data_IF_267115465163
#
_entry.id   IF_267115465163
#
_cell.length_a   1.000
_cell.length_b   1.000
_cell.length_c   1.000
_cell.angle_alpha   90.00
_cell.angle_beta   90.00
_cell.angle_gamma   90.00
#
_symmetry.space_group_name_H-M   'P 1'
#
loop_
_entity.id
_entity.type
_entity.pdbx_description
1 polymer ?
#
# COMPACT_ATOMS: atom_id res chain seq x y z
N UNK A 1 -24.66 18.13 20.84
CA UNK A 1 -23.78 16.66 21.26
C UNK A 1 -24.04 16.20 21.63
N UNK A 2 -24.80 15.58 22.84
CA UNK A 2 -25.56 14.85 23.90
C UNK A 2 -26.19 13.77 23.62
N UNK A 3 -27.04 13.60 22.45
CA UNK A 3 -28.16 12.03 22.18
C UNK A 3 -26.75 10.93 22.74
N UNK A 4 -25.95 10.90 21.92
CA UNK A 4 -25.22 9.48 21.65
C UNK A 4 -24.77 8.97 23.17
N UNK A 5 -24.52 9.61 23.98
CA UNK A 5 -24.68 9.49 25.64
C UNK A 5 -25.76 8.79 26.21
N UNK A 6 -26.86 9.62 26.19
CA UNK A 6 -27.90 9.59 26.69
C UNK A 6 -28.06 8.06 25.87
N UNK A 7 -28.47 7.90 25.21
CA UNK A 7 -28.68 6.36 24.60
C UNK A 7 -27.90 5.13 25.18
N UNK A 8 -26.68 5.15 25.27
CA UNK A 8 -25.54 4.37 26.28
C UNK A 8 -25.97 4.05 27.76
N UNK A 9 -26.48 5.16 28.38
CA UNK A 9 -27.17 4.84 29.60
C UNK A 9 -28.67 4.46 29.49
N UNK A 10 -29.29 4.10 28.95
CA UNK A 10 -30.53 3.36 28.86
C UNK A 10 -30.29 1.95 27.86
N UNK A 11 -29.34 1.45 27.71
CA UNK A 11 -28.56 0.28 27.22
C UNK A 11 -28.88 -0.07 25.90
N UNK A 12 -29.33 1.39 24.94
CA UNK A 12 -29.16 0.75 23.59
C UNK A 12 -27.64 0.82 22.91
N UNK A 13 -27.59 -0.41 22.08
CA UNK A 13 -26.40 -1.01 21.37
C UNK A 13 -26.09 0.54 20.40
N UNK A 14 -24.85 1.23 20.38
CA UNK A 14 -24.40 2.27 19.71
C UNK A 14 -24.62 2.27 18.09
N UNK A 15 -25.34 3.47 17.50
CA UNK A 15 -25.59 3.07 16.05
C UNK A 15 -24.09 2.62 14.70
N UNK A 16 -24.29 2.13 14.69
CA UNK A 16 -22.95 1.97 13.46
C UNK A 16 -22.94 2.04 12.66
N UNK A 17 -22.43 3.98 12.51
CA UNK A 17 -22.36 4.10 11.55
C UNK A 17 -21.47 3.45 9.83
N UNK A 18 -20.55 2.53 10.29
CA UNK A 18 -20.20 2.52 8.86
C UNK A 18 -20.32 0.92 9.11
N UNK A 19 -20.02 0.24 7.49
CA UNK A 19 -19.68 -1.38 7.81
C UNK A 19 -18.65 -1.57 7.39
N UNK A 20 -17.65 -2.65 7.85
CA UNK A 20 -16.36 -3.22 8.18
C UNK A 20 -16.32 -3.59 6.61
N UNK A 21 -15.48 -3.33 5.79
CA UNK A 21 -15.06 -3.91 4.58
C UNK A 21 -13.81 -4.64 4.65
N UNK A 22 -13.68 -6.13 4.34
CA UNK A 22 -12.50 -6.49 3.61
C UNK A 22 -11.96 -6.20 2.92
N UNK A 23 -10.79 -5.33 2.61
CA UNK A 23 -10.44 -5.36 0.83
C UNK A 23 -9.55 -6.24 0.61
N UNK A 24 -8.91 -7.29 1.45
CA UNK A 24 -8.28 -8.78 1.35
C UNK A 24 -8.86 -9.72 2.31
N UNK A 25 -8.86 -10.99 2.25
CA UNK A 25 -9.23 -11.56 3.22
C UNK A 25 -8.35 -13.53 2.44
N UNK A 26 -7.57 -13.42 3.70
CA UNK A 26 -6.54 -14.95 3.91
C UNK A 26 -5.80 -15.32 2.19
N UNK A 27 -5.28 -14.07 2.14
CA UNK A 27 -4.63 -13.67 0.85
C UNK A 27 -3.11 -14.61 1.40
N UNK A 28 -2.60 -15.72 0.54
CA UNK A 28 -1.19 -16.74 0.47
C UNK A 28 -0.46 -16.55 -0.79
N UNK A 29 0.47 -16.28 -0.57
CA UNK A 29 1.37 -16.99 -2.06
C UNK A 29 2.97 -16.55 -2.04
N UNK A 30 3.73 -17.07 -2.70
CA UNK A 30 5.05 -16.85 -2.92
C UNK A 30 5.46 -16.75 -4.08
N UNK A 31 6.26 -15.83 -4.61
CA UNK A 31 6.98 -15.32 -6.05
C UNK A 31 8.20 -15.42 -5.26
N UNK A 32 8.81 -16.73 -6.60
CA UNK A 32 10.23 -16.98 -7.02
C UNK A 32 11.02 -16.01 -7.63
N UNK A 33 12.18 -16.48 -7.51
CA UNK A 33 13.56 -15.38 -8.40
C UNK A 33 13.04 -15.72 -9.87
N UNK A 34 12.60 -14.53 -10.45
CA UNK A 34 13.00 -14.52 -11.85
C UNK A 34 11.24 -15.36 -12.22
N UNK A 35 9.94 -15.32 -11.39
CA UNK A 35 8.77 -15.65 -11.80
C UNK A 35 8.31 -14.45 -12.12
N UNK A 36 6.62 -14.07 -13.21
CA UNK A 36 6.31 -13.56 -13.56
C UNK A 36 4.87 -13.60 -13.05
N UNK A 37 4.69 -12.62 -12.30
CA UNK A 37 3.18 -13.12 -11.78
C UNK A 37 2.07 -12.06 -12.02
N UNK A 38 0.98 -12.40 -12.89
CA UNK A 38 -0.46 -11.01 -12.92
C UNK A 38 -1.33 -11.74 -11.81
N UNK A 39 -1.95 -10.30 -11.36
CA UNK A 39 -2.65 -9.73 -10.57
C UNK A 39 -4.27 -9.42 -11.35
N UNK A 40 -4.76 -10.35 -11.36
CA UNK A 40 -6.46 -10.05 -11.87
C UNK A 40 -7.47 -9.55 -11.36
N UNK A 41 -8.50 -8.90 -12.01
CA UNK A 41 -9.82 -9.04 -10.79
C UNK A 41 -10.61 -7.84 -11.18
N UNK A 42 -11.38 -7.63 -11.06
CA UNK A 42 -12.43 -6.78 -11.09
C UNK A 42 -12.39 -5.39 -10.35
N UNK A 43 -12.74 -4.28 -10.40
CA UNK A 43 -12.05 -2.69 -9.84
C UNK A 43 -12.88 -3.25 -8.20
N UNK A 44 -12.45 -2.75 -7.15
CA UNK A 44 -12.48 -2.68 -5.83
C UNK A 44 -12.15 -4.58 -5.01
N UNK A 45 -11.72 -5.05 -6.19
CA UNK A 45 -11.24 -6.97 -5.50
C UNK A 45 -10.07 -6.34 -4.75
N UNK A 46 -9.34 -5.27 -4.23
CA UNK A 46 -8.35 -5.24 -3.32
C UNK A 46 -6.69 -5.53 -4.30
N UNK A 47 -7.02 -5.53 -5.10
CA UNK A 47 -5.43 -5.22 -6.25
C UNK A 47 -4.24 -4.25 -5.88
N UNK A 48 -5.01 -3.06 -5.83
CA UNK A 48 -3.94 -2.07 -4.91
C UNK A 48 -3.84 -2.03 -3.60
N UNK A 49 -4.24 -2.29 -2.76
CA UNK A 49 -3.92 -2.65 -1.82
C UNK A 49 -3.64 -3.91 -1.23
N UNK A 50 -3.05 -4.90 -1.78
CA UNK A 50 -2.57 -5.99 -2.63
C UNK A 50 -1.21 -5.70 -2.22
N UNK A 51 -1.17 -4.74 -3.53
CA UNK A 51 0.55 -4.15 -4.15
C UNK A 51 0.55 -3.10 -3.28
N UNK A 52 0.21 -2.40 -2.35
CA UNK A 52 0.49 -1.68 -1.49
C UNK A 52 0.67 -1.80 -0.49
N UNK A 53 0.78 -3.12 0.08
CA UNK A 53 1.27 -4.03 1.32
C UNK A 53 2.65 -4.53 0.91
N UNK A 54 2.42 -5.31 -0.30
CA UNK A 54 3.72 -5.68 -0.63
C UNK A 54 5.05 -4.65 -1.32
N UNK A 55 4.53 -3.20 -1.34
CA UNK A 55 5.35 -2.49 -1.51
C UNK A 55 5.96 -1.89 0.36
N UNK A 56 5.11 -1.99 0.96
CA UNK A 56 5.34 -1.69 2.09
C UNK A 56 4.75 -0.65 2.58
N UNK A 57 3.40 0.24 1.70
CA UNK A 57 3.04 1.32 1.58
C UNK A 57 2.01 1.23 2.84
N UNK A 58 1.51 0.30 2.26
CA UNK A 58 0.25 -0.05 3.82
C UNK A 58 0.56 -1.28 4.55
N UNK A 59 0.37 -1.15 5.64
CA UNK A 59 0.53 -2.32 6.85
C UNK A 59 -0.82 -2.92 6.63
N UNK A 60 -0.72 -4.50 6.74
CA UNK A 60 -1.81 -5.67 6.59
C UNK A 60 -2.54 -5.83 8.00
N UNK A 61 -3.66 -5.55 8.13
CA UNK A 61 -4.34 -5.92 9.52
C UNK A 61 -4.32 -7.00 10.14
N UNK A 62 -3.88 -8.22 9.21
CA UNK A 62 -3.65 -9.52 9.84
C UNK A 62 -2.22 -10.41 9.27
N UNK A 63 -1.47 -11.01 9.32
CA UNK A 63 -0.87 -11.79 8.59
C UNK A 63 0.72 -11.15 8.39
N UNK A 64 1.35 -11.55 7.84
CA UNK A 64 2.85 -11.27 7.30
C UNK A 64 3.23 -10.98 6.09
N UNK A 65 3.99 -10.14 5.53
CA UNK A 65 4.48 -10.25 3.60
C UNK A 65 6.28 -10.03 4.48
N UNK A 66 7.05 -10.89 3.75
CA UNK A 66 8.32 -10.99 3.43
C UNK A 66 9.15 -11.04 2.43
N UNK A 67 9.58 -9.78 1.89
CA UNK A 67 10.47 -9.30 0.77
C UNK A 67 12.19 -9.38 0.94
N UNK A 68 12.27 -10.71 -0.03
CA UNK A 68 14.13 -10.40 0.02
C UNK A 68 14.37 -9.93 -1.08
N UNK A 69 14.60 -8.31 -0.65
CA UNK A 69 15.10 -7.79 -1.91
C UNK A 69 14.57 -6.33 -1.96
N UNK A 70 14.86 -5.45 -3.37
CA UNK A 70 14.20 -3.80 -2.75
C UNK A 70 12.88 -4.32 -3.81
N UNK A 71 12.08 -3.41 -4.12
CA UNK A 71 10.61 -3.48 -4.24
C UNK A 71 11.00 -1.81 -5.17
N UNK A 72 10.95 -2.25 -6.86
CA UNK A 72 10.73 -0.59 -7.53
C UNK A 72 9.11 -0.55 -7.80
N UNK A 73 8.28 0.24 -7.16
CA UNK A 73 6.81 -0.13 -7.15
C UNK A 73 6.51 1.40 -8.75
N UNK A 74 6.77 0.80 -9.86
CA UNK A 74 6.59 1.73 -11.21
C UNK A 74 5.21 2.45 -11.07
N UNK A 75 4.35 2.18 -10.18
CA UNK A 75 2.89 2.48 -10.14
C UNK A 75 3.07 3.71 -9.55
N UNK A 76 4.12 3.81 -8.23
CA UNK A 76 3.63 4.97 -7.57
C UNK A 76 4.69 6.28 -8.11
N UNK A 77 5.58 5.75 -9.11
CA UNK A 77 6.95 6.79 -9.95
C UNK A 77 6.05 8.13 -10.22
N UNK A 78 4.94 8.32 -10.10
CA UNK A 78 4.41 9.57 -10.61
C UNK A 78 3.96 10.48 -9.64
N UNK A 79 4.20 9.90 -8.34
CA UNK A 79 3.95 10.47 -7.00
C UNK A 79 5.67 10.86 -6.48
N UNK A 80 6.75 10.46 -7.15
CA UNK A 80 8.09 10.25 -6.54
C UNK A 80 8.46 12.05 -7.94
N UNK A 81 8.50 12.53 -8.94
CA UNK A 81 8.84 13.35 -9.93
C UNK A 81 8.38 14.54 -9.46
N UNK A 82 9.13 15.41 -9.39
CA UNK A 82 9.36 16.83 -8.81
C UNK A 82 9.07 18.01 -10.36
N UNK A 83 7.95 18.52 -10.91
CA UNK A 83 7.61 19.18 -12.05
C UNK A 83 9.54 20.46 -12.07
N UNK A 84 9.15 20.84 -11.10
CA UNK A 84 10.36 21.63 -10.68
C UNK A 84 11.99 21.12 -10.83
N UNK A 85 11.94 19.62 -10.83
CA UNK A 85 13.20 19.24 -11.12
C UNK A 85 13.52 18.76 -12.65
N UNK A 86 14.78 18.69 -13.08
CA UNK A 86 14.85 18.18 -14.47
C UNK A 86 14.76 16.63 -14.86
N UNK A 87 14.97 16.23 -15.47
CA UNK A 87 14.71 14.59 -15.73
C UNK A 87 15.93 14.25 -14.75
N UNK A 88 17.08 14.78 -14.82
CA UNK A 88 18.24 13.54 -14.18
C UNK A 88 17.87 14.07 -12.90
N UNK A 89 17.98 15.20 -12.37
CA UNK A 89 17.85 15.63 -10.93
C UNK A 89 16.59 14.39 -10.10
N UNK A 90 15.29 14.29 -10.83
CA UNK A 90 14.50 13.77 -10.63
C UNK A 90 14.84 11.87 -11.02
N UNK A 91 15.61 11.64 -11.65
CA UNK A 91 16.32 10.26 -11.53
C UNK A 91 17.20 9.86 -10.43
N UNK A 92 17.98 10.94 -10.11
CA UNK A 92 18.63 10.68 -8.67
C UNK A 92 17.80 10.75 -7.54
N UNK A 93 17.11 11.66 -7.69
CA UNK A 93 15.47 11.58 -6.26
C UNK A 93 15.30 10.28 -6.70
N UNK A 94 14.60 9.68 -7.21
CA UNK A 94 13.94 8.68 -7.47
C UNK A 94 14.91 7.10 -6.84
N UNK A 95 15.95 7.15 -7.98
CA UNK A 95 16.82 5.96 -7.14
C UNK A 95 17.26 6.57 -5.81
N UNK A 96 17.72 7.44 -5.14
CA UNK A 96 17.70 7.51 -3.70
C UNK A 96 16.99 6.67 -3.09
N UNK A 97 15.41 6.90 -3.16
CA UNK A 97 14.36 6.89 -2.40
C UNK A 97 14.38 4.69 -2.86
N UNK A 98 14.79 4.29 -3.95
CA UNK A 98 14.84 3.43 -3.94
C UNK A 98 15.67 2.40 -3.07
N UNK A 99 16.59 3.63 -2.33
CA UNK A 99 17.88 2.67 -1.70
C UNK A 99 18.51 2.66 -2.52
N UNK A 100 19.17 3.05 -3.96
CA UNK A 100 20.11 3.14 -4.81
C UNK A 100 21.35 4.09 -4.22
N UNK A 101 22.68 3.43 -4.61
CA UNK A 101 23.68 3.65 -3.42
C UNK A 101 24.40 5.27 -4.80
N UNK A 102 24.41 5.82 -4.63
CA UNK A 102 25.30 7.31 -5.20
C UNK A 102 26.29 7.03 -6.62
N UNK A 103 27.03 6.09 -5.77
CA UNK A 103 28.11 5.26 -6.51
C UNK A 103 27.74 4.53 -7.87
N UNK A 104 26.23 4.43 -7.98
CA UNK A 104 26.02 3.69 -8.90
C UNK A 104 24.85 4.23 -9.67
N UNK A 105 24.72 6.01 -9.31
CA UNK A 105 24.46 6.47 -10.59
C UNK A 105 25.05 7.71 -11.33
N UNK A 106 25.94 7.65 -11.19
CA UNK A 106 26.83 8.18 -12.34
C UNK A 106 27.52 7.68 -13.11
#
# INVERSE_FOLDING_TARGET
>A
MVVPRLERLIGRPPRRYFRDFAALSGVSFEVGRGETVGIIGRNGSGKSTLLQIICGTLQPTSGSVEVNGRIAALLELGAGFNPEFTGRENVFLNASILGVPRKEME
#
